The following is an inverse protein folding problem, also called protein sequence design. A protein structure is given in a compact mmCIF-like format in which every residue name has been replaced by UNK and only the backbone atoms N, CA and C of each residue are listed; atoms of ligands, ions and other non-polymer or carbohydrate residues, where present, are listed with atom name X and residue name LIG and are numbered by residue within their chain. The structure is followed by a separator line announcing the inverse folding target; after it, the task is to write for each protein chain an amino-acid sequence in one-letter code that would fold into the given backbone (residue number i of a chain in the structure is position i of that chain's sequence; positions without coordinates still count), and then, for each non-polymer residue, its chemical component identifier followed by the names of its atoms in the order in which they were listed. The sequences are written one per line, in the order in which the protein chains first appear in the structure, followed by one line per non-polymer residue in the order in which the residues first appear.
data_IF_488597981615
#
_entry.id   IF_488597981615
#
_cell.length_a   1.000
_cell.length_b   1.000
_cell.length_c   1.000
_cell.angle_alpha   90.00
_cell.angle_beta   90.00
_cell.angle_gamma   90.00
#
_symmetry.space_group_name_H-M   'P 1'
#
loop_
_entity.id
_entity.type
_entity.pdbx_description
1 polymer ?
#
# COMPACT_ATOMS: atom_id res chain seq x y z
N UNK A 1 -18.41 5.72 -1.32
CA UNK A 1 -17.38 6.04 -1.24
C UNK A 1 -16.28 5.45 -1.95
N UNK A 2 -15.69 6.13 -2.80
CA UNK A 2 -14.67 5.19 -4.42
C UNK A 2 -13.44 5.54 -4.13
N UNK A 3 -12.49 4.70 -4.12
CA UNK A 3 -11.09 4.57 -4.28
C UNK A 3 -10.50 5.32 -5.23
N UNK A 4 -11.25 6.07 -6.09
CA UNK A 4 -10.86 7.04 -7.24
C UNK A 4 -11.41 8.17 -6.63
N UNK A 5 -12.57 8.36 -5.56
CA UNK A 5 -12.61 10.04 -5.35
C UNK A 5 -11.79 10.60 -4.10
N UNK A 6 -11.33 9.14 -3.20
CA UNK A 6 -10.39 9.68 -2.49
C UNK A 6 -8.93 9.35 -2.63
N UNK A 7 -8.76 8.92 -4.20
CA UNK A 7 -7.42 9.26 -4.78
C UNK A 7 -7.68 10.53 -5.07
N UNK A 8 -8.25 10.92 -5.48
CA UNK A 8 -9.00 12.65 -6.05
C UNK A 8 -8.57 13.55 -5.09
N UNK A 9 -9.11 13.58 -4.05
CA UNK A 9 -9.17 14.29 -2.79
C UNK A 9 -7.51 14.22 -2.27
N UNK A 10 -6.85 13.44 -2.46
CA UNK A 10 -5.33 13.65 -2.43
C UNK A 10 -4.52 14.04 -3.28
N UNK A 11 -5.20 14.06 -3.91
CA UNK A 11 -4.35 14.62 -6.06
C UNK A 11 -3.74 13.68 -6.33
N UNK A 12 -3.81 12.26 -5.86
CA UNK A 12 -3.16 10.82 -6.75
C UNK A 12 -3.79 10.44 -7.44
N UNK A 13 -3.23 9.47 -8.44
CA UNK A 13 -3.48 8.44 -9.49
C UNK A 13 -4.20 6.90 -8.08
N UNK A 14 -4.97 6.78 -8.45
CA UNK A 14 -6.27 6.29 -8.20
C UNK A 14 -4.85 4.17 -8.21
N UNK A 15 -4.04 4.48 -8.97
CA UNK A 15 -3.05 2.93 -8.81
C UNK A 15 -1.91 3.39 -7.53
N UNK A 16 -1.97 4.22 -7.29
CA UNK A 16 -0.90 4.88 -6.26
C UNK A 16 -1.82 4.32 -5.03
N UNK A 17 -2.83 5.05 -4.75
CA UNK A 17 -3.31 4.77 -3.54
C UNK A 17 -3.60 3.33 -3.21
N UNK A 18 -3.99 2.04 -4.37
CA UNK A 18 -4.27 1.04 -4.23
C UNK A 18 -2.51 0.26 -4.01
N UNK A 19 -1.92 0.56 -4.75
CA UNK A 19 -0.40 0.23 -3.98
C UNK A 19 -0.78 0.53 -2.58
N UNK A 20 -0.39 1.33 -1.97
CA UNK A 20 -0.83 1.64 -0.60
C UNK A 20 -1.51 0.81 0.41
N UNK A 21 -3.07 0.87 -0.26
CA UNK A 21 -3.53 -0.20 0.29
C UNK A 21 -2.77 -1.52 0.44
N UNK A 22 -2.73 -1.99 -0.82
CA UNK A 22 -1.76 -3.32 -0.94
C UNK A 22 -0.39 -3.72 0.22
N UNK A 23 -0.09 -2.69 0.41
CA UNK A 23 1.25 -2.42 1.04
C UNK A 23 0.73 -2.38 2.60
N UNK A 24 -0.38 -1.85 2.87
CA UNK A 24 -1.21 -1.74 4.02
C UNK A 24 -1.53 -3.03 4.55
N UNK A 25 -2.22 -4.04 3.50
CA UNK A 25 -2.83 -5.42 3.69
C UNK A 25 -1.76 -6.19 4.15
N UNK A 26 -0.41 -6.26 3.51
CA UNK A 26 0.32 -6.99 3.63
C UNK A 26 1.24 -6.53 5.08
N UNK A 27 1.70 -5.76 5.63
CA UNK A 27 2.16 -4.59 6.79
C UNK A 27 1.20 -5.39 7.92
N UNK A 28 -0.37 -5.26 8.12
CA UNK A 28 -1.28 -5.46 8.57
C UNK A 28 -1.15 -7.40 8.87
N UNK A 29 -0.71 -8.29 8.16
CA UNK A 29 -0.51 -9.87 8.20
C UNK A 29 -1.66 -10.71 7.33
N UNK A 30 -2.45 -9.53 6.75
CA UNK A 30 -3.82 -9.83 5.85
C UNK A 30 -3.53 -10.70 4.34
N UNK A 31 -2.12 -10.30 4.07
CA UNK A 31 -2.15 -11.18 2.49
C UNK A 31 -0.40 -11.33 2.88
N UNK A 32 -0.22 -12.66 2.44
CA UNK A 32 1.02 -13.49 2.46
C UNK A 32 1.61 -12.19 1.34
N UNK A 33 3.13 -11.65 1.73
CA UNK A 33 3.93 -10.95 1.11
C UNK A 33 4.85 -10.33 1.72
N UNK A 34 6.05 -9.96 1.27
CA UNK A 34 7.18 -9.25 1.69
C UNK A 34 6.83 -7.98 2.33
N UNK A 35 6.64 -7.80 3.57
CA UNK A 35 6.57 -6.79 4.45
C UNK A 35 7.53 -6.00 4.32
N UNK A 36 7.31 -4.08 4.14
CA UNK A 36 8.04 -3.28 4.19
C UNK A 36 9.13 -3.62 5.20
N UNK A 37 8.75 -4.22 6.73
CA UNK A 37 9.93 -4.15 7.13
C UNK A 37 11.03 -5.88 6.73
N UNK A 38 10.40 -6.90 6.09
CA UNK A 38 11.29 -7.50 5.44
C UNK A 38 12.21 -7.02 4.36
N UNK A 39 12.24 -5.93 3.82
CA UNK A 39 12.66 -5.44 2.23
C UNK A 39 13.58 -4.33 3.06
N UNK A 40 13.28 -3.94 4.14
CA UNK A 40 14.55 -2.92 4.95
C UNK A 40 15.51 -3.36 5.54
N UNK A 41 15.25 -5.05 6.05
CA UNK A 41 16.04 -5.79 6.36
C UNK A 41 16.99 -6.57 5.41
N UNK A 42 16.98 -6.55 3.85
CA UNK A 42 17.66 -7.20 2.81
C UNK A 42 18.29 -5.96 2.60
N UNK A 43 18.44 -4.66 3.20
CA UNK A 43 19.56 -3.47 2.80
C UNK A 43 20.73 -3.61 4.03
N UNK A 44 20.62 -4.37 4.57
CA UNK A 44 21.87 -5.26 5.53
C UNK A 44 22.73 -5.99 5.67
#
# INVERSE_FOLDING_TARGET
MTVEQVAADFGVHAMTLWKWMRRADIDDGVKPGTTSQESAELRE
#
